data_IF_115605664550
#
_entry.id   IF_115605664550
#
_cell.length_a   1.000
_cell.length_b   1.000
_cell.length_c   1.000
_cell.angle_alpha   90.00
_cell.angle_beta   90.00
_cell.angle_gamma   90.00
#
_symmetry.space_group_name_H-M   'P 1'
#
loop_
_entity.id
_entity.type
_entity.pdbx_description
1 polymer ?
#
# COMPACT_ATOMS: atom_id res chain seq x y z
N UNK A 1 -47.06 20.22 -7.61
CA UNK A 1 -47.47 19.71 -6.16
C UNK A 1 -46.18 19.75 -5.22
N UNK A 2 -46.54 20.71 -4.24
CA UNK A 2 -45.29 20.89 -3.12
C UNK A 2 -44.72 19.51 -2.96
N UNK A 3 -43.34 19.21 -2.80
CA UNK A 3 -42.83 18.15 -2.20
C UNK A 3 -43.08 17.76 -0.59
N UNK A 4 -43.68 16.52 -0.14
CA UNK A 4 -44.00 16.29 1.15
C UNK A 4 -42.53 16.96 1.97
N UNK A 5 -43.05 17.56 3.24
CA UNK A 5 -42.43 17.99 4.32
C UNK A 5 -42.13 16.89 5.37
N UNK A 6 -40.34 16.25 5.17
CA UNK A 6 -40.41 15.16 5.80
C UNK A 6 -39.37 15.58 6.57
N UNK A 7 -38.79 16.38 6.53
CA UNK A 7 -37.70 17.22 7.68
C UNK A 7 -38.56 17.48 8.58
N UNK A 8 -37.44 17.90 10.32
CA UNK A 8 -38.05 18.07 10.97
C UNK A 8 -37.64 19.48 11.12
N UNK A 9 -38.76 20.07 12.00
CA UNK A 9 -38.67 22.04 11.88
C UNK A 9 -37.65 21.78 13.61
N UNK A 10 -37.27 21.30 13.91
CA UNK A 10 -36.57 21.65 15.11
C UNK A 10 -35.42 20.53 15.48
N UNK A 11 -33.76 20.70 16.09
CA UNK A 11 -32.92 20.01 16.68
C UNK A 11 -33.45 18.48 16.76
N UNK A 12 -33.96 17.97 17.94
CA UNK A 12 -35.21 16.92 18.18
C UNK A 12 -36.06 16.59 17.31
N UNK A 13 -36.84 16.98 16.51
CA UNK A 13 -37.48 16.41 15.39
C UNK A 13 -36.63 16.07 13.87
N UNK A 14 -35.25 16.04 13.98
CA UNK A 14 -34.45 16.34 12.52
C UNK A 14 -34.44 15.05 12.17
N UNK A 15 -34.71 14.93 10.70
CA UNK A 15 -35.22 13.83 9.95
C UNK A 15 -33.62 13.22 10.16
N UNK A 16 -34.06 11.33 10.85
CA UNK A 16 -32.51 11.34 10.41
C UNK A 16 -31.81 10.14 9.04
N UNK A 17 -31.07 10.48 8.57
CA UNK A 17 -30.48 10.17 7.65
C UNK A 17 -29.10 9.52 7.54
N UNK A 18 -28.81 8.20 6.69
CA UNK A 18 -27.50 7.39 7.29
C UNK A 18 -26.82 7.55 5.76
N UNK A 19 -25.63 8.14 6.04
CA UNK A 19 -24.66 8.78 5.36
C UNK A 19 -23.78 7.79 4.36
N UNK A 20 -23.16 7.73 3.51
CA UNK A 20 -22.02 6.91 3.02
C UNK A 20 -21.38 7.55 1.50
N UNK A 21 -20.18 7.17 1.10
CA UNK A 21 -19.56 7.52 0.05
C UNK A 21 -20.80 7.67 -0.70
N UNK A 22 -21.39 6.93 -1.32
CA UNK A 22 -22.50 7.01 -2.32
C UNK A 22 -23.03 8.27 -1.91
N UNK A 23 -23.35 9.26 -2.68
CA UNK A 23 -24.40 10.06 -2.52
C UNK A 23 -25.70 10.22 -3.19
N UNK A 24 -26.42 10.77 -1.32
CA UNK A 24 -28.14 10.66 -1.22
C UNK A 24 -28.48 11.75 -1.51
N UNK A 25 -29.79 11.89 -2.20
CA UNK A 25 -30.56 13.20 -2.41
C UNK A 25 -31.88 13.04 -1.92
N UNK A 26 -32.28 14.60 -1.40
CA UNK A 26 -33.22 14.67 -0.65
C UNK A 26 -34.09 15.71 -1.40
N UNK A 27 -35.43 15.77 -1.28
CA UNK A 27 -36.15 16.64 -2.00
C UNK A 27 -37.03 17.24 -0.82
N UNK A 28 -36.92 18.68 -0.68
CA UNK A 28 -38.09 19.05 0.45
C UNK A 28 -38.42 20.56 0.13
N UNK A 29 -39.06 21.40 0.82
CA UNK A 29 -39.31 23.00 0.76
C UNK A 29 -39.26 23.58 2.05
N UNK A 30 -38.48 24.96 2.40
CA UNK A 30 -38.57 25.47 3.42
C UNK A 30 -39.45 26.97 3.25
N UNK A 31 -40.09 27.89 4.19
CA UNK A 31 -40.44 28.85 4.16
C UNK A 31 -41.50 29.80 4.70
N UNK A 32 -41.14 30.64 5.41
CA UNK A 32 -41.76 31.22 6.97
C UNK A 32 -41.30 30.98 7.72
N UNK A 33 -41.82 30.10 8.54
CA UNK A 33 -41.51 29.89 10.16
C UNK A 33 -40.85 28.58 10.11
N UNK A 34 -41.16 27.77 8.78
CA UNK A 34 -40.40 26.61 8.51
C UNK A 34 -39.14 26.63 8.26
N UNK A 35 -38.49 25.20 8.75
CA UNK A 35 -36.90 25.16 8.88
C UNK A 35 -37.10 23.73 8.94
N UNK A 36 -35.79 22.85 7.65
CA UNK A 36 -35.57 21.91 7.65
C UNK A 36 -34.10 21.32 8.42
N UNK A 37 -34.63 20.55 9.61
CA UNK A 37 -33.28 19.52 10.12
C UNK A 37 -33.33 18.41 9.81
N UNK A 38 -32.16 18.28 9.72
CA UNK A 38 -31.45 16.72 9.46
C UNK A 38 -30.19 16.23 10.35
N UNK A 39 -30.33 15.34 10.61
CA UNK A 39 -29.58 14.71 11.28
C UNK A 39 -28.50 13.29 10.87
N UNK A 40 -27.35 13.12 10.96
CA UNK A 40 -26.66 11.77 10.85
C UNK A 40 -25.72 11.78 11.29
N UNK A 41 -25.32 10.40 11.96
CA UNK A 41 -23.78 10.21 12.56
C UNK A 41 -22.71 9.87 11.79
N UNK A 42 -21.92 10.14 11.75
CA UNK A 42 -20.46 9.89 11.31
C UNK A 42 -20.05 8.84 12.62
N UNK A 43 -19.50 7.39 12.05
CA UNK A 43 -18.53 6.41 13.19
C UNK A 43 -17.06 6.68 13.39
N UNK A 44 -16.90 7.08 12.47
CA UNK A 44 -14.99 7.74 12.09
C UNK A 44 -15.03 9.16 11.57
N UNK A 45 -14.09 9.37 11.07
CA UNK A 45 -13.70 10.78 10.74
C UNK A 45 -13.76 10.58 9.29
N UNK A 46 -14.36 11.34 8.69
CA UNK A 46 -15.48 11.05 7.59
C UNK A 46 -14.73 12.59 6.44
N UNK A 47 -14.70 12.30 5.07
CA UNK A 47 -14.49 13.44 4.13
C UNK A 47 -16.22 13.44 3.64
N UNK A 48 -16.83 14.62 4.02
CA UNK A 48 -18.27 15.17 4.29
C UNK A 48 -18.53 16.29 3.38
N UNK A 49 -19.52 15.85 2.42
CA UNK A 49 -20.12 16.98 1.02
C UNK A 49 -21.74 17.24 1.08
N UNK A 50 -21.75 18.26 1.18
CA UNK A 50 -22.98 19.04 1.08
C UNK A 50 -23.42 19.59 -0.32
N UNK A 51 -24.29 19.51 -0.98
CA UNK A 51 -24.84 20.35 -2.01
C UNK A 51 -26.54 20.44 -1.77
N UNK A 52 -26.47 22.03 -2.03
CA UNK A 52 -28.19 22.33 -1.46
C UNK A 52 -28.55 23.19 -3.16
N UNK A 53 -29.30 22.79 -4.17
CA UNK A 53 -29.19 23.14 -5.37
C UNK A 53 -30.97 22.92 -5.57
N UNK A 54 -30.90 23.18 -7.32
CA UNK A 54 -32.48 23.32 -7.46
C UNK A 54 -33.39 24.19 -6.81
N UNK A 55 -32.84 25.21 -6.35
CA UNK A 55 -33.47 26.32 -5.28
C UNK A 55 -34.67 27.18 -6.62
N UNK A 56 -35.91 27.28 -5.85
CA UNK A 56 -36.57 27.80 -6.42
C UNK A 56 -36.94 29.62 -6.21
N UNK A 57 -36.29 29.72 -4.43
CA UNK A 57 -35.92 31.24 -4.26
C UNK A 57 -34.53 31.03 -3.65
N UNK A 58 -34.04 31.87 -2.74
CA UNK A 58 -33.12 32.19 -1.85
C UNK A 58 -33.05 31.27 -0.33
N UNK A 59 -32.12 30.40 -0.06
CA UNK A 59 -32.12 29.85 0.92
C UNK A 59 -30.62 29.03 1.12
N UNK A 60 -30.29 29.27 2.75
CA UNK A 60 -29.01 28.67 2.80
C UNK A 60 -28.85 27.21 3.85
N UNK A 61 -27.56 27.04 4.07
CA UNK A 61 -27.64 26.28 4.84
C UNK A 61 -26.63 26.23 6.03
N UNK A 62 -26.87 25.57 7.14
CA UNK A 62 -25.50 25.46 8.17
C UNK A 62 -25.43 24.04 8.35
N UNK A 63 -24.14 23.53 8.55
CA UNK A 63 -23.49 22.26 9.48
C UNK A 63 -23.56 22.59 10.73
N UNK A 64 -23.91 21.97 12.22
CA UNK A 64 -23.71 22.17 13.22
C UNK A 64 -23.82 20.91 14.07
N UNK A 65 -23.08 20.76 15.19
CA UNK A 65 -22.76 19.81 16.04
C UNK A 65 -24.17 19.18 16.67
N UNK A 66 -23.34 18.67 17.72
CA UNK A 66 -24.70 17.79 18.49
C UNK A 66 -25.25 18.96 19.90
N UNK A 67 -24.68 19.89 19.90
CA UNK A 67 -25.18 21.02 20.71
C UNK A 67 -25.82 22.09 20.06
N UNK A 68 -25.99 21.92 18.71
CA UNK A 68 -26.85 22.97 17.88
C UNK A 68 -25.86 24.04 17.29
N UNK A 69 -24.67 24.41 17.93
CA UNK A 69 -23.59 25.18 17.51
C UNK A 69 -23.03 25.01 16.17
N UNK A 70 -23.09 26.28 15.10
CA UNK A 70 -22.97 26.42 13.88
C UNK A 70 -21.05 26.51 14.01
N UNK A 71 -20.70 24.75 13.07
CA UNK A 71 -19.89 24.87 12.75
C UNK A 71 -18.89 25.14 11.51
N UNK A 72 -19.99 25.15 10.38
CA UNK A 72 -19.90 25.88 9.05
C UNK A 72 -21.23 26.30 8.48
N UNK A 73 -21.09 27.20 7.34
CA UNK A 73 -21.82 27.53 6.90
C UNK A 73 -22.02 28.39 5.29
N UNK A 74 -22.95 28.04 4.61
CA UNK A 74 -22.90 28.43 3.45
C UNK A 74 -24.30 28.93 2.97
N UNK A 75 -24.19 30.65 2.06
CA UNK A 75 -24.99 31.92 2.29
C UNK A 75 -25.01 32.33 1.20
N UNK A 76 -25.14 31.36 -0.14
CA UNK A 76 -24.87 32.54 -1.33
C UNK A 76 -25.78 33.12 -1.59
N UNK A 77 -26.05 34.21 -2.84
CA UNK A 77 -27.11 34.98 -3.28
C UNK A 77 -27.83 34.48 -4.14
N UNK A 78 -29.07 34.39 -4.51
CA UNK A 78 -30.26 34.37 -4.84
C UNK A 78 -30.37 32.55 -4.94
N UNK A 79 -30.80 32.44 -6.37
CA UNK A 79 -30.38 30.73 -6.20
C UNK A 79 -29.77 29.81 -6.37
N UNK A 80 -28.04 30.44 -6.37
CA UNK A 80 -26.98 29.61 -6.17
C UNK A 80 -27.05 28.15 -5.40
N UNK A 81 -26.74 27.50 -5.80
CA UNK A 81 -26.14 26.22 -4.84
C UNK A 81 -25.03 26.65 -3.78
N UNK A 82 -25.41 26.18 -2.72
CA UNK A 82 -24.75 25.80 -1.39
C UNK A 82 -23.65 24.78 -1.33
N UNK A 83 -22.60 25.01 -1.03
CA UNK A 83 -21.87 23.44 -0.94
C UNK A 83 -21.11 23.80 0.05
N UNK A 84 -20.92 22.81 1.35
CA UNK A 84 -19.99 22.33 2.41
C UNK A 84 -19.04 21.42 1.83
N UNK A 85 -17.92 21.41 1.85
CA UNK A 85 -16.73 20.47 2.13
C UNK A 85 -15.95 20.25 3.21
N UNK A 86 -16.05 19.21 4.29
CA UNK A 86 -15.25 19.22 5.21
C UNK A 86 -14.72 17.98 5.86
N UNK A 87 -13.76 17.63 6.52
CA UNK A 87 -13.54 16.84 7.13
C UNK A 87 -14.29 16.46 8.80
N UNK A 88 -14.57 15.56 8.96
CA UNK A 88 -16.20 15.51 10.11
C UNK A 88 -15.07 14.06 10.81
N UNK A 89 -14.88 14.77 12.14
CA UNK A 89 -14.39 13.76 13.30
C UNK A 89 -15.69 12.95 13.47
N UNK A 90 -15.31 11.50 14.32
CA UNK A 90 -16.69 10.44 14.94
C UNK A 90 -17.64 11.85 15.87
N UNK A 91 -18.85 11.43 15.04
CA UNK A 91 -20.05 12.70 15.89
C UNK A 91 -21.20 12.30 15.49
N UNK A 92 -22.04 12.91 16.21
CA UNK A 92 -23.47 13.52 15.28
C UNK A 92 -23.56 14.65 15.11
N UNK A 93 -23.75 15.28 14.29
CA UNK A 93 -24.05 16.39 13.42
C UNK A 93 -25.56 16.72 12.78
N UNK A 94 -25.80 17.81 12.55
CA UNK A 94 -27.04 19.00 12.26
C UNK A 94 -26.94 19.31 11.35
N UNK A 95 -27.74 19.25 10.15
CA UNK A 95 -27.86 20.18 8.97
C UNK A 95 -29.17 21.12 9.34
N UNK A 96 -29.11 22.15 9.01
CA UNK A 96 -30.31 23.14 9.17
C UNK A 96 -30.35 24.37 7.49
N UNK A 97 -31.67 23.74 6.71
CA UNK A 97 -32.07 24.45 5.28
C UNK A 97 -32.84 25.61 6.44
N UNK A 98 -32.85 26.78 6.11
CA UNK A 98 -33.75 27.70 5.81
C UNK A 98 -33.50 28.69 5.10
N UNK A 99 -34.63 29.16 4.89
CA UNK A 99 -35.07 30.66 4.05
C UNK A 99 -34.47 32.25 4.33
N UNK A 100 -34.32 33.19 3.05
CA UNK A 100 -34.43 34.01 3.51
C UNK A 100 -35.50 34.59 3.84
N UNK A 101 -35.79 35.89 4.25
CA UNK A 101 -37.65 36.87 4.71
C UNK A 101 -37.83 36.85 3.77
N UNK A 102 -39.22 36.17 4.21
CA UNK A 102 -39.91 36.65 3.08
C UNK A 102 -40.17 35.57 1.96
N UNK A 103 -39.00 34.92 1.96
CA UNK A 103 -39.07 33.52 0.66
C UNK A 103 -39.99 31.97 1.52
N UNK A 104 -40.22 31.48 -0.04
CA UNK A 104 -40.47 30.14 0.13
C UNK A 104 -39.41 29.10 -1.04
N UNK A 105 -39.14 28.62 -1.07
CA UNK A 105 -38.39 27.85 -1.79
C UNK A 105 -38.33 26.41 -1.63
N UNK A 106 -38.51 25.50 -3.21
CA UNK A 106 -38.27 23.97 -3.03
C UNK A 106 -36.67 24.03 -3.05
N UNK A 107 -36.23 22.74 -3.02
CA UNK A 107 -34.96 22.14 -2.76
C UNK A 107 -34.66 20.58 -3.01
N UNK A 108 -32.87 20.93 -3.77
CA UNK A 108 -32.66 19.17 -3.56
C UNK A 108 -31.56 19.41 -2.67
N UNK A 109 -31.38 18.72 -1.42
CA UNK A 109 -30.20 18.29 -0.57
C UNK A 109 -29.32 17.13 -1.00
N UNK A 110 -28.62 17.14 -2.05
CA UNK A 110 -27.28 15.89 -2.05
C UNK A 110 -26.41 16.20 -0.95
N UNK A 111 -26.31 14.41 -0.35
CA UNK A 111 -25.32 14.78 0.73
C UNK A 111 -24.26 13.54 0.72
N UNK A 112 -23.14 13.27 1.22
CA UNK A 112 -22.70 12.14 0.85
C UNK A 112 -21.35 12.24 2.57
N UNK A 113 -21.02 11.04 2.68
CA UNK A 113 -20.19 11.16 3.93
C UNK A 113 -19.17 9.86 3.70
N UNK A 114 -17.97 10.10 2.92
CA UNK A 114 -17.03 8.91 2.67
C UNK A 114 -16.03 8.84 4.14
N UNK A 115 -16.06 8.02 4.91
CA UNK A 115 -15.18 7.70 6.31
C UNK A 115 -13.71 7.64 4.95
N UNK A 116 -12.93 8.78 6.27
CA UNK A 116 -12.04 8.88 6.00
C UNK A 116 -10.85 7.67 6.15
N UNK A 117 -10.21 6.67 5.33
CA UNK A 117 -9.18 5.72 5.99
C UNK A 117 -8.33 6.54 6.81
N UNK A 118 -8.43 6.13 8.18
CA UNK A 118 -7.00 6.39 8.99
C UNK A 118 -6.30 4.90 8.79
N UNK A 119 -5.47 5.75 7.53
CA UNK A 119 -4.17 4.23 6.85
C UNK A 119 -4.09 3.60 7.87
N UNK A 120 -4.31 2.30 7.88
CA UNK A 120 -3.50 1.36 8.24
C UNK A 120 -3.46 0.48 6.42
N UNK A 121 -2.27 0.86 6.08
CA UNK A 121 -1.78 0.34 4.55
C UNK A 121 -2.30 -1.11 4.69
N UNK A 122 -3.27 -2.04 4.31
CA UNK A 122 -3.44 -3.18 4.30
C UNK A 122 -3.04 -4.18 3.00
N UNK A 123 -2.05 -5.14 3.79
CA UNK A 123 -1.75 -6.08 2.59
C UNK A 123 -2.10 -7.88 2.59
N UNK A 124 -2.99 -8.10 2.04
CA UNK A 124 -3.64 -9.23 2.20
C UNK A 124 -3.08 -10.09 1.03
N UNK A 125 -2.55 -11.05 1.93
CA UNK A 125 -1.93 -12.56 1.53
C UNK A 125 -2.88 -13.33 1.01
N UNK A 126 -3.27 -14.02 -0.52
CA UNK A 126 -4.22 -14.55 -0.94
C UNK A 126 -3.30 -15.92 -1.74
N UNK A 127 -3.89 -17.19 -1.10
CA UNK A 127 -3.29 -18.38 -1.24
C UNK A 127 -3.76 -19.33 -1.87
N UNK A 128 -4.55 -18.85 -3.32
CA UNK A 128 -5.47 -19.35 -4.05
C UNK A 128 -4.42 -19.77 -4.91
N UNK A 129 -3.53 -19.76 -5.11
CA UNK A 129 -2.46 -20.92 -6.12
C UNK A 129 -1.22 -21.35 -5.23
N UNK A 130 -1.27 -21.41 -3.97
CA UNK A 130 -0.72 -22.54 -3.29
C UNK A 130 -1.56 -24.05 -3.46
N UNK A 131 -1.80 -24.20 -4.72
CA UNK A 131 -2.64 -25.86 -4.90
C UNK A 131 -2.01 -26.90 -4.41
N UNK A 132 -0.68 -26.81 -3.52
CA UNK A 132 0.06 -27.97 -2.95
C UNK A 132 -0.31 -28.06 -0.95
N UNK A 133 -0.37 -26.41 -0.91
CA UNK A 133 -1.47 -26.44 0.87
C UNK A 133 0.16 -26.49 1.32
N UNK A 134 1.32 -26.07 0.61
CA UNK A 134 2.32 -25.58 1.78
C UNK A 134 2.26 -24.46 2.65
N UNK A 135 1.40 -23.79 2.63
CA UNK A 135 1.39 -22.65 3.50
C UNK A 135 0.04 -22.69 4.42
N UNK A 136 0.68 -23.60 5.11
CA UNK A 136 -0.30 -24.73 6.62
C UNK A 136 0.41 -23.50 7.82
N UNK A 137 -0.22 -23.75 8.97
CA UNK A 137 0.20 -23.46 10.49
C UNK A 137 1.73 -22.41 10.51
N UNK A 138 2.38 -22.79 10.70
CA UNK A 138 3.46 -21.70 11.36
C UNK A 138 4.22 -21.09 9.54
N UNK A 139 3.48 -21.80 8.70
CA UNK A 139 4.41 -20.86 7.38
C UNK A 139 3.11 -19.34 7.08
N UNK A 140 2.13 -20.18 6.92
CA UNK A 140 1.07 -19.05 6.71
C UNK A 140 0.73 -18.04 7.91
N UNK A 141 1.21 -18.19 9.10
CA UNK A 141 1.48 -16.93 10.26
C UNK A 141 2.77 -16.41 10.29
N UNK A 142 3.50 -16.50 10.06
CA UNK A 142 5.34 -16.03 10.19
C UNK A 142 4.64 -15.09 8.26
N UNK A 143 4.31 -15.69 7.24
CA UNK A 143 3.76 -14.50 6.02
C UNK A 143 2.73 -13.29 6.13
N UNK A 144 1.78 -13.80 6.83
CA UNK A 144 0.87 -12.72 7.42
C UNK A 144 1.51 -11.74 8.66
N UNK A 145 2.06 -12.50 9.27
CA UNK A 145 3.20 -11.48 10.29
C UNK A 145 4.22 -10.31 9.56
N UNK A 146 4.93 -10.97 8.10
CA UNK A 146 5.48 -10.23 7.89
C UNK A 146 5.00 -8.95 6.96
N UNK A 147 3.45 -9.71 6.60
CA UNK A 147 2.91 -8.50 5.29
C UNK A 147 2.29 -7.55 7.15
N UNK A 148 2.00 -7.97 8.29
CA UNK A 148 1.52 -6.98 9.20
C UNK A 148 2.75 -5.72 9.64
N UNK A 149 4.18 -6.39 9.59
CA UNK A 149 4.95 -4.97 9.95
C UNK A 149 4.69 -4.32 8.67
N UNK A 150 5.13 -4.25 7.45
CA UNK A 150 4.74 -3.40 6.15
C UNK A 150 3.71 -2.69 6.60
N UNK A 151 2.35 -3.44 6.84
CA UNK A 151 1.56 -2.40 6.89
C UNK A 151 1.26 -1.43 8.14
N UNK A 152 2.16 -1.52 9.18
CA UNK A 152 2.73 -0.86 10.08
C UNK A 152 3.39 0.36 10.03
N UNK A 153 4.26 -0.30 8.68
CA UNK A 153 4.71 0.78 8.71
C UNK A 153 5.04 1.99 7.80
N UNK A 154 3.68 1.44 6.42
CA UNK A 154 3.35 2.42 5.27
C UNK A 154 2.18 2.93 6.07
N UNK A 155 1.93 4.45 5.52
CA UNK A 155 0.53 5.22 6.47
C UNK A 155 -0.32 5.70 4.95
N UNK A 156 0.45 5.47 3.63
CA UNK A 156 -0.48 5.51 2.87
C UNK A 156 -1.63 4.72 2.57
N UNK A 157 -2.32 5.57 1.57
CA UNK A 157 -3.88 5.02 1.45
C UNK A 157 -3.89 4.85 0.30
N UNK A 158 -3.46 3.86 -0.67
CA UNK A 158 -4.17 3.43 -1.96
C UNK A 158 -5.52 3.27 -2.31
N UNK A 159 -6.00 3.87 -3.84
CA UNK A 159 -7.51 3.53 -4.25
C UNK A 159 -7.96 2.33 -3.89
N UNK A 160 -9.09 1.86 -3.31
CA UNK A 160 -9.80 0.89 -3.68
C UNK A 160 -9.95 0.24 -5.13
N UNK A 161 -9.47 -1.18 -5.06
CA UNK A 161 -9.84 -1.81 -6.43
C UNK A 161 -11.15 -2.67 -6.27
N UNK A 162 -11.99 -2.07 -7.26
CA UNK A 162 -13.60 -2.91 -7.14
C UNK A 162 -13.53 -3.82 -8.06
N UNK A 163 -14.74 -5.09 -7.08
CA UNK A 163 -15.20 -6.20 -8.05
C UNK A 163 -14.95 -6.22 -9.49
N UNK A 164 -14.59 -6.90 -10.05
CA UNK A 164 -14.52 -6.85 -11.54
C UNK A 164 -13.06 -6.16 -11.99
N UNK A 165 -12.40 -5.85 -11.42
CA UNK A 165 -11.52 -5.13 -12.24
C UNK A 165 -10.48 -6.07 -12.38
N UNK A 166 -10.16 -6.20 -14.07
CA UNK A 166 -9.32 -7.39 -14.36
C UNK A 166 -7.66 -6.64 -14.60
N UNK A 167 -6.95 -7.75 -14.30
CA UNK A 167 -5.81 -7.55 -13.76
C UNK A 167 -4.90 -8.70 -15.07
N UNK A 168 -4.09 -8.38 -16.19
CA UNK A 168 -3.52 -8.61 -17.33
C UNK A 168 -2.38 -9.48 -16.41
N UNK A 169 -1.96 -10.45 -16.98
CA UNK A 169 -0.31 -11.15 -16.58
C UNK A 169 0.10 -11.33 -15.04
N UNK A 170 -0.88 -11.53 -14.42
CA UNK A 170 -0.71 -12.15 -13.19
C UNK A 170 0.55 -13.27 -13.22
N UNK A 171 1.51 -13.00 -12.33
CA UNK A 171 2.21 -14.60 -12.02
C UNK A 171 1.70 -15.37 -11.41
N UNK A 172 2.07 -16.48 -11.48
CA UNK A 172 1.31 -18.02 -10.84
C UNK A 172 2.34 -18.23 -10.18
N UNK A 173 3.02 -17.89 -8.60
CA UNK A 173 3.90 -17.87 -7.75
C UNK A 173 4.06 -19.62 -7.63
N UNK A 174 2.81 -20.52 -7.85
CA UNK A 174 2.96 -22.10 -7.83
C UNK A 174 3.90 -22.99 -8.83
N UNK A 175 3.32 -22.12 -9.78
CA UNK A 175 3.94 -22.42 -11.42
C UNK A 175 5.18 -22.19 -11.63
N UNK A 176 5.41 -20.71 -11.59
CA UNK A 176 6.18 -19.87 -12.48
C UNK A 176 5.57 -19.38 -13.59
N UNK A 177 4.27 -19.89 -14.07
CA UNK A 177 3.99 -19.42 -15.03
C UNK A 177 2.83 -18.16 -15.11
N UNK A 178 2.04 -17.91 -16.17
CA UNK A 178 1.31 -16.60 -16.07
C UNK A 178 0.00 -16.14 -16.20
N UNK A 179 -1.00 -16.16 -15.44
CA UNK A 179 -2.22 -15.86 -15.45
C UNK A 179 -2.48 -14.37 -16.98
N UNK A 180 -3.02 -14.99 -17.60
CA UNK A 180 -3.06 -13.74 -18.35
C UNK A 180 -4.43 -12.64 -17.79
N UNK A 181 -5.30 -13.21 -17.44
CA UNK A 181 -6.42 -12.02 -16.72
C UNK A 181 -6.87 -12.64 -15.54
N UNK A 182 -6.49 -12.12 -14.40
CA UNK A 182 -7.41 -12.22 -13.14
C UNK A 182 -8.23 -11.40 -12.97
N UNK A 183 -9.56 -11.80 -12.82
CA UNK A 183 -10.64 -11.09 -12.17
C UNK A 183 -10.95 -11.05 -10.61
N UNK A 184 -10.46 -9.43 -10.45
CA UNK A 184 -10.57 -9.35 -8.85
C UNK A 184 -12.45 -10.10 -8.66
N UNK A 185 -12.33 -10.82 -8.06
CA UNK A 185 -13.50 -11.30 -7.07
C UNK A 185 -13.82 -10.87 -5.82
N UNK A 186 -13.33 -9.79 -5.20
CA UNK A 186 -13.46 -9.17 -4.09
C UNK A 186 -12.93 -8.14 -3.88
N UNK A 187 -13.27 -6.59 -3.44
CA UNK A 187 -12.84 -5.71 -3.13
C UNK A 187 -11.32 -5.78 -2.69
N UNK A 188 -10.04 -4.86 -3.32
CA UNK A 188 -8.57 -5.20 -2.94
C UNK A 188 -8.91 -3.84 -1.87
N UNK A 189 -8.50 -3.27 -0.71
CA UNK A 189 -8.28 -2.76 -0.12
C UNK A 189 -6.53 -2.48 -0.08
N UNK A 190 -5.46 -1.58 -0.53
CA UNK A 190 -4.36 -1.30 -0.99
C UNK A 190 -3.94 -2.11 -1.48
N UNK A 191 -3.38 -3.70 -1.30
CA UNK A 191 -2.13 -4.34 -1.65
C UNK A 191 -2.88 -5.77 -1.74
N UNK A 192 -3.17 -6.93 -2.82
CA UNK A 192 -3.38 -8.02 -2.90
C UNK A 192 -1.76 -8.99 -3.08
N UNK A 193 -1.12 -10.06 -2.17
CA UNK A 193 -0.30 -10.41 -2.94
C UNK A 193 -0.70 -12.02 -2.89
N UNK A 194 -0.33 -12.54 -3.96
CA UNK A 194 -0.49 -13.87 -4.36
C UNK A 194 0.61 -14.86 -4.22
N UNK A 195 0.41 -15.90 -3.28
CA UNK A 195 1.98 -16.70 -2.97
C UNK A 195 1.64 -17.86 -3.38
N UNK A 196 2.91 -18.57 -3.77
CA UNK A 196 3.26 -19.99 -3.68
C UNK A 196 4.41 -20.73 -3.21
N UNK A 197 4.45 -21.69 -3.50
CA UNK A 197 5.79 -22.37 -3.54
C UNK A 197 6.52 -23.39 -3.85
N UNK A 198 7.63 -23.41 -4.83
CA UNK A 198 8.14 -24.52 -5.92
C UNK A 198 9.52 -24.08 -5.48
N UNK A 199 10.63 -25.47 -6.48
CA UNK A 199 11.91 -25.31 -6.53
C UNK A 199 11.96 -24.36 -7.14
N UNK A 200 13.03 -23.58 -6.75
CA UNK A 200 13.30 -22.08 -7.54
C UNK A 200 14.90 -22.78 -8.07
N UNK A 201 15.85 -23.25 -7.44
CA UNK A 201 17.45 -23.82 -8.13
C UNK A 201 18.02 -22.92 -7.51
N UNK A 202 18.92 -23.65 -7.23
CA UNK A 202 20.41 -22.48 -7.25
C UNK A 202 20.39 -22.45 -5.63
N UNK A 203 20.87 -20.79 -5.49
CA UNK A 203 21.01 -20.12 -3.90
C UNK A 203 19.42 -19.66 -3.78
N UNK A 204 18.93 -19.42 -4.90
CA UNK A 204 17.41 -18.12 -4.40
C UNK A 204 16.63 -19.25 -3.43
N UNK A 205 16.43 -17.90 -2.76
CA UNK A 205 15.29 -17.83 -1.73
C UNK A 205 14.00 -17.91 -2.05
N UNK A 206 13.64 -16.82 -2.81
CA UNK A 206 12.51 -16.12 -3.15
C UNK A 206 12.20 -15.57 -4.09
N UNK A 207 11.18 -15.51 -4.92
CA UNK A 207 10.78 -14.73 -5.96
C UNK A 207 9.88 -13.60 -5.70
N UNK A 208 9.64 -12.36 -6.17
CA UNK A 208 8.86 -11.62 -5.88
C UNK A 208 8.36 -10.57 -6.15
N UNK A 209 7.68 -9.66 -6.90
CA UNK A 209 7.27 -8.29 -6.98
C UNK A 209 6.36 -7.99 -7.53
N UNK A 210 6.29 -6.86 -7.76
CA UNK A 210 4.81 -6.40 -8.33
C UNK A 210 4.13 -7.46 -9.41
N UNK A 211 2.57 -7.86 -9.78
CA UNK A 211 2.06 -8.51 -10.55
C UNK A 211 1.07 -7.72 -10.99
N UNK A 212 0.64 -8.14 -12.26
CA UNK A 212 -0.72 -7.50 -12.67
C UNK A 212 0.25 -6.13 -13.84
N UNK A 213 1.15 -6.44 -14.68
CA UNK A 213 2.06 -5.34 -15.62
C UNK A 213 1.27 -5.05 -16.07
N UNK A 214 0.97 -3.33 -16.35
CA UNK A 214 -0.20 -2.53 -17.12
C UNK A 214 1.00 -1.70 -18.30
N UNK A 215 1.06 -1.27 -19.08
CA UNK A 215 1.75 -0.23 -19.94
C UNK A 215 0.27 0.76 -19.85
N UNK A 216 0.98 1.97 -18.75
CA UNK A 216 0.20 3.17 -18.90
C UNK A 216 -1.05 3.56 -17.95
N UNK A 217 -0.29 2.18 -16.94
CA UNK A 217 -1.62 2.53 -15.70
C UNK A 217 -0.45 3.51 -14.72
N UNK A 218 -1.32 4.64 -14.49
CA UNK A 218 -0.46 5.56 -13.42
C UNK A 218 0.10 5.27 -11.76
N UNK A 219 -0.83 4.08 -11.64
CA UNK A 219 -0.44 3.40 -10.48
C UNK A 219 0.92 2.33 -10.23
N UNK A 220 1.46 1.88 -11.70
CA UNK A 220 2.60 1.53 -11.58
C UNK A 220 3.99 1.85 -12.33
N UNK A 221 3.29 2.78 -13.26
CA UNK A 221 4.80 3.67 -13.81
C UNK A 221 4.46 5.12 -13.16
N UNK A 222 4.17 5.93 -12.34
CA UNK A 222 3.83 7.04 -11.71
C UNK A 222 5.36 7.01 -10.64
N UNK A 223 5.21 8.28 -10.34
CA UNK A 223 6.18 8.53 -9.06
C UNK A 223 6.06 8.13 -7.56
N UNK A 224 4.16 7.88 -7.43
CA UNK A 224 3.61 7.20 -6.37
C UNK A 224 3.67 5.96 -7.04
N UNK A 225 3.94 4.81 -6.32
CA UNK A 225 4.48 3.47 -6.97
C UNK A 225 3.39 2.55 -5.72
N UNK A 226 2.10 2.56 -6.74
CA UNK A 226 0.79 2.07 -5.44
C UNK A 226 0.53 0.82 -6.17
N UNK A 227 0.96 -0.55 -6.84
CA UNK A 227 0.95 -1.46 -7.23
C UNK A 227 -0.02 -1.88 -6.69
N UNK A 228 -1.26 -2.71 -7.05
CA UNK A 228 -2.74 -3.35 -6.15
C UNK A 228 -2.70 -4.89 -6.50
N UNK A 229 -1.43 -5.37 -6.96
CA UNK A 229 -1.29 -7.08 -7.08
C UNK A 229 0.29 -6.94 -7.08
N UNK A 230 0.51 -7.96 -5.99
CA UNK A 230 2.23 -8.91 -6.04
C UNK A 230 1.73 -10.25 -6.38
N UNK A 231 2.75 -10.65 -6.72
CA UNK A 231 3.15 -12.23 -6.65
C UNK A 231 4.40 -12.39 -5.27
N UNK A 232 4.80 -13.81 -5.18
CA UNK A 232 5.77 -13.92 -4.45
C UNK A 232 5.88 -15.93 -4.60
N UNK A 233 6.81 -16.14 -4.76
CA UNK A 233 7.22 -17.82 -4.26
C UNK A 233 8.31 -18.03 -3.50
N UNK A 234 8.15 -18.80 -2.87
CA UNK A 234 9.32 -19.32 -1.78
C UNK A 234 9.95 -20.77 -2.10
N UNK A 235 10.75 -21.22 -2.12
CA UNK A 235 12.23 -22.16 -2.78
C UNK A 235 11.47 -23.40 -1.38
N UNK A 236 10.94 -24.62 -2.05
CA UNK A 236 10.46 -25.81 -1.41
C UNK A 236 11.76 -26.26 -0.67
N UNK A 237 13.05 -26.11 -1.46
CA UNK A 237 14.01 -27.05 -1.03
C UNK A 237 15.04 -26.60 -0.17
N UNK A 238 14.67 -25.63 0.49
CA UNK A 238 15.47 -24.99 1.78
C UNK A 238 15.30 -24.99 2.90
N UNK A 239 15.99 -25.29 3.77
CA UNK A 239 15.67 -25.76 5.05
C UNK A 239 15.33 -24.40 5.87
N UNK A 240 13.67 -23.78 6.44
CA UNK A 240 13.35 -22.83 6.45
C UNK A 240 12.69 -22.56 8.09
N UNK A 241 13.48 -21.55 9.05
CA UNK A 241 12.56 -21.58 10.48
C UNK A 241 11.34 -20.69 10.28
N UNK A 242 10.50 -20.99 11.21
CA UNK A 242 9.36 -20.22 11.15
C UNK A 242 8.95 -19.98 11.96
N UNK A 243 8.87 -18.69 12.57
CA UNK A 243 8.83 -18.04 13.63
C UNK A 243 7.58 -16.66 13.16
N UNK A 244 6.70 -16.61 14.21
CA UNK A 244 6.00 -15.71 14.11
C UNK A 244 6.20 -14.17 14.74
N UNK A 245 6.89 -14.53 15.76
CA UNK A 245 7.22 -13.10 16.92
C UNK A 245 8.57 -12.50 16.57
N UNK A 246 8.22 -11.02 17.00
CA UNK A 246 9.09 -10.08 16.67
C UNK A 246 10.36 -10.21 17.95
N UNK A 247 9.55 -10.68 18.98
CA UNK A 247 10.39 -10.51 20.27
C UNK A 247 11.63 -11.61 20.82
N UNK A 248 11.86 -12.65 20.06
CA UNK A 248 13.17 -13.61 20.12
C UNK A 248 13.56 -13.46 18.73
N UNK A 249 15.26 -13.81 18.80
CA UNK A 249 16.12 -13.54 17.48
C UNK A 249 17.14 -14.63 17.78
N UNK A 250 16.72 -15.01 18.95
CA UNK A 250 18.18 -16.33 19.62
C UNK A 250 17.80 -17.67 19.41
N UNK A 251 16.54 -17.75 19.05
CA UNK A 251 16.08 -19.11 18.68
C UNK A 251 16.01 -20.01 17.33
N UNK A 252 16.43 -18.95 16.48
CA UNK A 252 16.62 -19.27 15.77
C UNK A 252 18.23 -20.26 15.42
N UNK A 253 18.12 -21.54 14.48
CA UNK A 253 18.94 -22.60 14.42
C UNK A 253 19.86 -21.68 13.34
N UNK A 254 21.35 -21.72 13.73
CA UNK A 254 22.41 -21.28 12.95
C UNK A 254 22.55 -21.85 11.26
N UNK A 255 21.96 -22.98 11.52
CA UNK A 255 21.83 -23.68 10.02
C UNK A 255 20.68 -23.57 9.23
N UNK A 256 19.02 -23.01 9.99
CA UNK A 256 18.06 -22.84 9.40
C UNK A 256 17.94 -21.03 8.83
N UNK A 257 17.25 -21.46 7.51
CA UNK A 257 17.02 -20.08 6.77
C UNK A 257 15.97 -19.38 7.68
N UNK A 258 15.93 -18.10 8.11
CA UNK A 258 14.80 -17.47 8.89
C UNK A 258 13.67 -17.08 7.58
N UNK A 259 12.51 -17.80 7.69
CA UNK A 259 11.39 -17.44 6.73
C UNK A 259 11.02 -16.19 6.36
N UNK A 260 11.08 -15.75 7.99
CA UNK A 260 10.16 -14.23 8.15
C UNK A 260 10.96 -13.41 8.16
N UNK A 261 12.59 -12.84 7.62
CA UNK A 261 13.25 -11.69 7.43
C UNK A 261 12.92 -11.96 5.87
N UNK A 262 12.35 -13.50 4.94
CA UNK A 262 13.02 -13.28 3.94
C UNK A 262 11.20 -12.79 2.99
N UNK A 263 10.16 -13.05 3.45
CA UNK A 263 9.17 -13.03 3.52
C UNK A 263 9.35 -11.25 3.45
N UNK A 264 9.63 -10.49 4.57
CA UNK A 264 9.48 -8.91 4.62
C UNK A 264 10.45 -8.42 3.42
N UNK A 265 11.80 -8.91 2.72
CA UNK A 265 12.23 -8.93 2.25
C UNK A 265 11.76 -8.73 0.59
N UNK A 266 10.94 -10.06 0.53
CA UNK A 266 10.29 -10.37 -0.58
C UNK A 266 8.76 -9.54 -0.97
N UNK A 267 8.36 -8.86 0.16
CA UNK A 267 7.19 -7.77 0.36
C UNK A 267 7.73 -6.65 -0.13
N UNK A 268 8.77 -5.84 0.17
CA UNK A 268 9.87 -4.86 -0.15
C UNK A 268 10.05 -4.41 -1.80
N UNK A 269 9.84 -5.71 -2.00
CA UNK A 269 10.15 -5.75 -3.40
C UNK A 269 9.17 -5.54 -4.40
N UNK A 270 7.41 -6.23 -3.50
CA UNK A 270 6.66 -6.18 -4.31
C UNK A 270 5.92 -4.50 -4.10
N UNK A 271 6.17 -3.84 -3.04
CA UNK A 271 6.29 -2.72 -2.83
C UNK A 271 6.92 -1.66 -4.01
N UNK A 272 7.83 -1.72 -4.36
CA UNK A 272 8.33 -1.21 -5.49
C UNK A 272 9.99 -1.21 -5.63
N UNK A 273 10.29 -1.70 -4.62
CA UNK A 273 12.26 -1.53 -3.87
C UNK A 273 12.37 -2.78 -5.46
N UNK A 274 13.54 -1.71 -5.75
CA UNK A 274 14.49 -2.14 -7.19
C UNK A 274 13.54 -2.41 -8.09
N UNK A 275 12.22 -2.81 -8.24
CA UNK A 275 11.38 -3.42 -9.33
C UNK A 275 10.64 -2.15 -10.21
N UNK A 276 10.40 -1.23 -9.12
CA UNK A 276 9.65 -0.45 -9.83
C UNK A 276 10.28 0.70 -10.57
N UNK A 277 9.71 1.30 -11.71
CA UNK A 277 9.60 2.27 -12.53
C UNK A 277 10.45 3.50 -11.74
N UNK A 278 9.89 3.87 -10.35
CA UNK A 278 9.83 5.40 -9.60
C UNK A 278 11.51 4.70 -8.60
N UNK A 279 11.32 3.54 -8.53
CA UNK A 279 12.94 3.29 -7.50
C UNK A 279 14.07 3.42 -8.81
N UNK A 280 13.60 3.20 -10.29
CA UNK A 280 14.41 3.08 -11.38
C UNK A 280 15.25 4.49 -11.41
N UNK A 281 14.07 5.68 -11.68
CA UNK A 281 14.13 6.81 -11.90
C UNK A 281 15.19 7.79 -11.20
N UNK A 282 15.21 7.05 -9.56
CA UNK A 282 15.88 7.80 -8.76
C UNK A 282 17.39 7.12 -8.59
N UNK A 283 17.73 6.43 -9.70
CA UNK A 283 18.90 5.97 -9.64
C UNK A 283 20.29 6.93 -10.06
N UNK A 284 21.33 7.16 -9.54
CA UNK A 284 22.42 8.08 -9.93
C UNK A 284 23.58 7.16 -10.46
N UNK A 285 24.76 7.61 -10.52
CA UNK A 285 25.97 6.66 -10.73
C UNK A 285 26.39 6.47 -8.90
N UNK A 286 26.00 7.16 -7.67
CA UNK A 286 26.48 6.84 -7.31
C UNK A 286 25.74 6.04 -5.83
N UNK A 287 24.47 5.03 -6.63
CA UNK A 287 23.19 4.39 -6.15
C UNK A 287 22.26 5.25 -5.82
N UNK A 288 20.87 4.67 -4.78
CA UNK A 288 19.65 4.97 -5.17
C UNK A 288 20.32 6.74 -4.31
N UNK A 289 19.33 7.52 -5.13
CA UNK A 289 19.74 8.93 -4.96
C UNK A 289 18.14 10.02 -4.23
N UNK A 290 17.65 8.62 -3.79
CA UNK A 290 16.01 9.55 -3.10
C UNK A 290 16.22 10.54 -2.43
N UNK A 291 15.25 12.02 -2.16
CA UNK A 291 15.74 12.32 -1.35
C UNK A 291 15.28 12.36 0.42
N UNK A 292 14.60 11.55 0.56
CA UNK A 292 14.18 10.78 2.25
C UNK A 292 15.33 10.04 2.68
N UNK A 293 15.92 9.13 1.81
CA UNK A 293 16.78 7.97 1.87
C UNK A 293 18.19 8.81 1.87
N UNK A 294 18.55 9.82 1.68
CA UNK A 294 19.82 10.73 1.32
C UNK A 294 20.04 11.20 2.82
N UNK A 295 18.76 12.02 3.20
CA UNK A 295 18.48 12.01 4.18
C UNK A 295 18.59 11.20 5.61
N UNK A 296 18.33 10.36 5.59
CA UNK A 296 18.80 8.83 6.52
C UNK A 296 20.04 8.73 6.04
N UNK A 297 20.47 8.34 5.17
CA UNK A 297 21.57 8.42 5.14
C UNK A 297 23.46 9.31 4.84
N UNK A 298 22.93 10.18 6.01
CA UNK A 298 23.69 11.44 5.79
C UNK A 298 24.20 11.95 4.73
N UNK A 299 23.39 12.19 4.14
CA UNK A 299 23.37 12.95 2.68
C UNK A 299 23.56 12.76 1.46
N UNK A 300 24.51 11.46 1.69
CA UNK A 300 25.04 10.42 0.51
C UNK A 300 24.33 9.98 -0.26
N UNK A 301 23.94 9.37 -1.37
CA UNK A 301 23.14 8.23 -2.30
C UNK A 301 23.58 7.19 -1.60
N UNK A 302 22.42 6.07 -1.38
CA UNK A 302 22.67 4.95 -0.89
C UNK A 302 23.26 3.63 -1.63
N UNK A 303 24.67 2.90 -1.50
CA UNK A 303 25.09 2.71 -2.57
C UNK A 303 24.07 1.21 -2.99
N UNK A 304 24.46 -0.11 -4.28
CA UNK A 304 23.78 -0.60 -4.51
C UNK A 304 24.30 -1.78 -5.06
N UNK A 305 24.35 -3.06 -4.70
CA UNK A 305 25.60 -4.33 -4.75
C UNK A 305 24.77 -4.61 -6.64
N UNK A 306 23.57 -5.09 -6.70
CA UNK A 306 22.88 -5.28 -8.02
C UNK A 306 21.88 -3.91 -8.55
N UNK A 307 21.67 -3.20 -9.50
CA UNK A 307 20.72 -2.26 -9.49
C UNK A 307 19.82 -2.23 -8.96
N UNK A 308 19.10 -3.10 -7.74
CA UNK A 308 17.80 -3.70 -7.66
C UNK A 308 18.58 -3.47 -5.94
N UNK A 309 19.42 -3.88 -5.21
CA UNK A 309 19.54 -4.42 -4.02
C UNK A 309 20.80 -3.28 -3.57
N UNK A 310 20.22 -3.18 -1.92
CA UNK A 310 21.27 -2.31 -2.03
C UNK A 310 22.57 -2.89 -1.13
N UNK A 311 23.69 -2.27 -1.12
CA UNK A 311 25.09 -2.68 -1.28
C UNK A 311 25.32 -3.79 0.36
N UNK A 312 26.07 -5.08 -0.24
CA UNK A 312 25.97 -5.98 0.69
C UNK A 312 26.98 -5.28 1.71
N UNK A 313 26.62 -5.77 3.05
CA UNK A 313 27.58 -5.46 4.33
C UNK A 313 27.51 -3.66 4.45
N UNK A 314 26.74 -3.26 3.64
CA UNK A 314 26.74 -1.80 4.03
C UNK A 314 25.72 -1.22 5.34
N UNK A 315 26.45 -0.32 5.73
CA UNK A 315 25.94 0.16 7.38
C UNK A 315 26.07 1.16 7.80
N UNK A 316 25.20 2.08 8.21
CA UNK A 316 25.31 3.67 8.58
C UNK A 316 24.69 3.76 9.79
N UNK A 317 24.94 4.98 10.40
CA UNK A 317 24.62 5.40 11.88
C UNK A 317 24.18 4.08 12.67
N UNK A 318 24.87 3.32 12.73
CA UNK A 318 24.75 1.94 13.67
C UNK A 318 23.64 0.85 13.75
N UNK A 319 22.91 1.56 12.29
CA UNK A 319 21.52 0.84 12.31
C UNK A 319 21.54 -0.82 11.89
N UNK A 320 22.75 -1.18 11.62
CA UNK A 320 23.22 -2.90 11.31
C UNK A 320 22.89 -2.74 9.50
N UNK A 321 22.74 -3.84 9.19
CA UNK A 321 23.02 -4.31 8.10
C UNK A 321 21.36 -3.99 7.19
N UNK A 322 20.93 -3.56 6.66
CA UNK A 322 19.55 -3.17 5.91
C UNK A 322 19.27 -4.67 5.06
N UNK A 323 17.45 -4.44 5.68
CA UNK A 323 17.00 -6.00 4.64
C UNK A 323 17.17 -6.00 3.32
N UNK A 324 16.82 -4.98 2.69
CA UNK A 324 17.25 -4.80 1.12
C UNK A 324 18.17 -5.49 0.48
N UNK A 325 19.40 -5.86 1.50
CA UNK A 325 20.49 -6.52 0.74
C UNK A 325 20.10 -7.74 -0.03
N UNK A 326 21.16 -8.16 -0.90
CA UNK A 326 21.14 -8.91 -1.97
C UNK A 326 21.13 -10.59 -0.82
N UNK A 327 22.05 -10.78 -0.12
CA UNK A 327 22.27 -11.58 0.82
C UNK A 327 20.87 -12.03 2.22
N UNK A 328 20.66 -13.54 2.26
CA UNK A 328 20.11 -13.36 3.37
C UNK A 328 21.04 -14.62 4.39
N UNK A 329 21.40 -14.13 5.67
CA UNK A 329 22.56 -14.73 6.05
C UNK A 329 21.46 -16.24 7.16
N UNK A 330 21.84 -17.28 7.50
CA UNK A 330 21.00 -18.49 7.88
C UNK A 330 21.50 -17.90 9.61
N UNK A 331 20.41 -18.31 10.52
CA UNK A 331 20.58 -18.34 11.80
C UNK A 331 19.91 -16.52 12.45
N UNK A 332 20.23 -15.82 11.59
CA UNK A 332 20.05 -14.40 11.87
C UNK A 332 18.33 -13.77 11.14
N UNK A 333 17.84 -13.06 12.21
CA UNK A 333 16.55 -12.10 11.69
C UNK A 333 17.68 -10.84 11.25
N UNK A 334 16.58 -10.38 10.28
CA UNK A 334 17.08 -9.00 9.52
C UNK A 334 15.59 -8.47 9.42
N UNK A 335 15.33 -7.37 9.86
CA UNK A 335 13.89 -6.72 9.77
C UNK A 335 14.31 -5.15 8.92
N UNK A 336 12.86 -4.73 8.78
CA UNK A 336 13.35 -3.15 8.32
C UNK A 336 13.81 -2.50 8.90
N UNK A 337 14.94 -1.76 8.27
CA UNK A 337 15.80 -0.49 8.50
C UNK A 337 15.35 0.32 8.47
N UNK A 338 15.67 1.92 9.14
CA UNK A 338 15.77 3.16 8.48
C UNK A 338 15.78 3.67 6.89
N UNK A 339 16.95 2.49 6.32
CA UNK A 339 17.20 2.69 4.80
C UNK A 339 16.03 2.25 4.24
N UNK A 340 15.85 1.17 4.42
CA UNK A 340 14.83 -0.10 3.66
C UNK A 340 13.44 0.75 3.35
N UNK A 341 12.99 1.29 4.54
CA UNK A 341 11.48 2.40 4.91
C UNK A 341 12.08 3.69 3.95
N UNK A 342 12.95 4.19 4.28
CA UNK A 342 13.10 5.96 3.49
C UNK A 342 13.36 5.44 1.62
N UNK A 343 13.56 4.35 1.45
CA UNK A 343 13.76 4.17 -0.26
C UNK A 343 12.11 4.16 -0.67
N UNK A 344 11.26 3.26 0.71
CA UNK A 344 9.96 3.37 0.29
C UNK A 344 9.45 4.68 0.05
N UNK A 345 9.56 5.50 1.14
CA UNK A 345 9.26 7.10 1.21
C UNK A 345 9.59 7.65 -0.07
N UNK A 346 10.84 7.73 -0.37
CA UNK A 346 11.49 7.83 -1.98
C UNK A 346 9.96 7.73 -3.27
N UNK A 347 9.47 6.26 -3.19
CA UNK A 347 8.91 5.85 -3.94
C UNK A 347 7.21 6.43 -4.11
N UNK A 348 6.85 7.18 -3.12
CA UNK A 348 5.49 7.74 -2.84
C UNK A 348 4.86 7.48 -1.70
N UNK A 349 5.70 6.30 -1.19
CA UNK A 349 4.55 6.16 0.22
C UNK A 349 4.86 6.95 1.15
N UNK A 350 3.88 7.24 1.75
CA UNK A 350 3.61 7.83 3.31
C UNK A 350 4.08 6.50 4.47
N UNK A 351 4.93 6.71 5.25
CA UNK A 351 6.19 5.96 5.85
C UNK A 351 5.89 6.49 7.56
N UNK A 352 6.27 5.33 8.22
CA UNK A 352 6.78 6.00 9.89
C UNK A 352 7.65 5.27 9.91
N UNK A 353 9.02 6.11 10.35
CA UNK A 353 10.22 5.50 10.51
C UNK A 353 10.05 5.44 12.07
N UNK A 354 9.19 5.08 12.90
CA UNK A 354 9.13 4.63 14.60
C UNK A 354 9.12 3.05 14.55
N UNK A 355 8.62 2.54 13.58
CA UNK A 355 8.87 1.07 13.31
C UNK A 355 10.27 0.29 12.85
N UNK A 356 11.01 1.55 12.55
CA UNK A 356 12.34 1.07 12.04
C UNK A 356 13.07 0.53 13.00
N UNK A 357 13.72 -0.75 12.66
CA UNK A 357 14.46 -1.55 13.53
C UNK A 357 15.93 -1.75 13.43
N UNK A 358 17.08 -2.27 14.25
CA UNK A 358 18.41 -2.14 14.10
C UNK A 358 18.70 -3.74 14.06
N UNK A 359 19.14 -4.47 13.24
CA UNK A 359 19.81 -5.23 12.62
C UNK A 359 21.09 -5.97 13.05
N UNK A 360 21.68 -7.42 13.33
CA UNK A 360 22.86 -7.45 12.79
C UNK A 360 24.14 -6.95 12.30
N UNK A 361 25.18 -6.58 12.45
CA UNK A 361 25.98 -6.59 11.31
C UNK A 361 26.30 -7.26 10.81
N UNK A 362 26.83 -7.31 9.05
CA UNK A 362 26.70 -8.62 8.29
C UNK A 362 28.25 -9.03 7.98
N UNK A 363 28.48 -10.35 7.86
CA UNK A 363 29.24 -10.74 8.22
C UNK A 363 30.61 -10.86 7.62
N UNK A 364 31.73 -11.40 8.03
CA UNK A 364 33.17 -10.90 7.33
C UNK A 364 33.25 -12.05 5.93
N UNK A 365 32.09 -13.08 5.87
CA UNK A 365 31.79 -13.73 4.76
C UNK A 365 31.72 -12.85 2.90
N UNK A 366 30.62 -12.48 3.57
CA UNK A 366 30.29 -11.06 2.55
C UNK A 366 31.42 -10.17 2.43
N UNK A 367 32.24 -9.84 2.64
CA UNK A 367 33.65 -9.33 2.32
C UNK A 367 34.34 -9.92 1.10
N UNK A 368 34.14 -11.17 1.32
CA UNK A 368 35.11 -11.84 0.20
C UNK A 368 34.38 -11.99 -1.37
N UNK A 369 32.99 -12.30 -1.02
CA UNK A 369 32.14 -12.50 -2.44
C UNK A 369 32.54 -11.00 -3.38
N UNK A 370 32.47 -9.96 -2.56
CA UNK A 370 32.05 -8.65 -3.15
C UNK A 370 33.53 -8.42 -3.83
N UNK A 371 34.06 -8.91 -3.65
CA UNK A 371 35.69 -8.44 -4.90
C UNK A 371 35.80 -10.06 -6.30
N UNK A 372 34.70 -10.72 -6.22
CA UNK A 372 34.97 -11.67 -7.07
C UNK A 372 34.07 -11.54 -8.04
N UNK A 373 33.41 -10.49 -7.96
CA UNK A 373 32.26 -10.46 -9.15
C UNK A 373 32.58 -9.40 -10.21
N UNK A 374 33.79 -8.70 -10.06
CA UNK A 374 35.06 -8.08 -11.01
C UNK A 374 35.78 -8.11 -12.69
N UNK A 375 34.81 -8.94 -13.08
CA UNK A 375 35.57 -9.42 -14.32
C UNK A 375 34.97 -10.23 -15.26
N UNK A 376 33.94 -10.06 -16.31
CA UNK A 376 33.74 -11.00 -17.25
C UNK A 376 32.91 -10.16 -18.38
N UNK A 377 33.37 -9.27 -19.08
CA UNK A 377 32.77 -9.07 -19.96
C UNK A 377 32.48 -10.19 -21.21
N UNK A 378 31.09 -10.54 -21.61
CA UNK A 378 31.10 -11.50 -23.13
C UNK A 378 29.80 -10.45 -23.82
N UNK A 379 30.21 -10.56 -25.30
CA UNK A 379 29.45 -9.99 -26.20
C UNK A 379 28.05 -10.49 -26.52
N UNK A 380 26.96 -9.99 -26.05
CA UNK A 380 25.92 -10.25 -26.59
C UNK A 380 25.25 -10.44 -28.40
N UNK A 381 25.61 -11.13 -29.50
CA UNK A 381 25.08 -10.99 -30.40
C UNK A 381 24.12 -12.51 -30.54
N UNK A 382 23.02 -12.18 -31.05
CA UNK A 382 22.68 -13.59 -31.47
C UNK A 382 21.11 -14.27 -31.14
N UNK A 383 20.07 -13.23 -30.92
CA UNK A 383 18.63 -13.90 -30.57
C UNK A 383 17.53 -13.45 -31.33
N UNK A 384 16.08 -13.87 -31.43
CA UNK A 384 15.14 -13.65 -32.27
C UNK A 384 14.11 -12.85 -32.12
N UNK A 385 13.46 -12.29 -32.95
CA UNK A 385 12.83 -11.22 -32.20
C UNK A 385 11.36 -11.77 -31.72
N UNK A 386 11.01 -13.43 -32.37
CA UNK A 386 10.20 -13.88 -31.08
C UNK A 386 10.33 -13.99 -29.59
N UNK A 387 11.93 -14.21 -29.23
CA UNK A 387 12.88 -14.63 -27.94
C UNK A 387 12.75 -13.10 -27.27
N UNK A 388 12.85 -12.17 -28.29
CA UNK A 388 12.63 -11.02 -27.72
C UNK A 388 11.20 -10.81 -26.93
N UNK A 389 10.38 -11.60 -27.72
CA UNK A 389 8.74 -11.52 -27.01
C UNK A 389 8.40 -12.21 -25.82
N UNK A 390 9.28 -13.57 -25.60
CA UNK A 390 9.28 -14.16 -24.84
C UNK A 390 10.23 -13.85 -22.99
N UNK A 391 10.63 -13.28 -23.62
CA UNK A 391 11.61 -12.60 -22.10
C UNK A 391 10.84 -11.94 -21.15
N UNK A 392 9.23 -12.69 -20.61
CA UNK A 392 8.58 -11.90 -20.19
C UNK A 392 8.99 -11.91 -18.66
N UNK A 393 10.45 -11.99 -18.09
CA UNK A 393 11.07 -10.57 -17.20
C UNK A 393 11.41 -9.66 -17.35
N UNK A 394 10.75 -8.97 -18.35
CA UNK A 394 10.39 -7.87 -19.26
C UNK A 394 11.03 -7.01 -18.18
N UNK A 395 12.71 -6.17 -18.06
CA UNK A 395 12.98 -5.43 -17.26
C UNK A 395 12.93 -4.48 -15.74
N UNK A 396 11.79 -5.05 -14.87
CA UNK A 396 11.62 -4.78 -13.54
C UNK A 396 11.55 -6.15 -12.61
N UNK A 397 11.81 -7.52 -13.14
CA UNK A 397 11.88 -8.38 -11.84
C UNK A 397 13.08 -8.49 -11.26
N UNK A 398 13.42 -8.20 -10.28
CA UNK A 398 14.46 -8.91 -9.28
C UNK A 398 15.00 -9.80 -9.31
N UNK A 399 16.09 -10.41 -9.49
CA UNK A 399 16.93 -11.37 -9.31
C UNK A 399 16.62 -12.13 -7.98
N UNK A 400 15.51 -13.28 -7.79
CA UNK A 400 15.65 -13.46 -5.78
C UNK A 400 16.41 -13.33 -4.82
N UNK A 401 16.01 -13.35 -3.88
CA UNK A 401 16.85 -13.25 -2.28
C UNK A 401 18.03 -14.41 -2.51
N UNK A 402 19.15 -14.05 -2.17
CA UNK A 402 20.33 -15.28 -2.32
C UNK A 402 20.84 -16.07 -0.88
N UNK A 403 21.30 -17.09 -0.48
CA UNK A 403 21.58 -17.23 0.49
C UNK A 403 23.02 -16.95 0.63
N UNK A 404 23.41 -16.79 1.79
CA UNK A 404 24.99 -16.43 2.13
C UNK A 404 25.27 -17.65 2.23
N UNK A 405 26.63 -18.30 1.65
CA UNK A 405 27.12 -19.81 1.94
C UNK A 405 28.83 -18.80 2.43
N UNK A 406 28.48 -18.84 3.89
CA UNK A 406 29.68 -18.96 4.60
C UNK A 406 30.74 -19.34 3.91
N UNK A 407 32.25 -19.28 3.79
CA UNK A 407 33.66 -19.86 3.52
C UNK A 407 33.64 -21.57 3.92
N UNK A 408 33.03 -22.74 3.91
CA UNK A 408 32.70 -23.61 4.16
C UNK A 408 32.25 -25.04 3.37
N UNK A 409 32.16 -25.10 1.91
CA UNK A 409 31.45 -26.25 1.51
C UNK A 409 32.44 -26.31 0.21
N UNK A 410 33.61 -26.64 0.37
CA UNK A 410 34.33 -27.55 -1.07
C UNK A 410 33.16 -28.09 -1.47
N UNK A 411 32.92 -28.07 -2.53
CA UNK A 411 32.33 -29.50 -3.78
C UNK A 411 33.35 -29.92 -4.30
N UNK A 412 33.80 -31.18 -3.70
CA UNK A 412 34.90 -32.03 -4.29
C UNK A 412 34.70 -32.34 -5.90
#
# INVERSE_FOLDING_TARGET
MNPPDRAGNTLKNARRVGLTATPKSFRDAVGGKDLDFYRFRVQRASQFSLNLSELTANANVELMDDQGKTLLQSARKNKRPEVIQDTLTAGTYFIRVFPQPNKRTTYRLTLAAAPLKTSSFKIEIDYRFDTRGWFGGARRAALEAAAEVWSTIIQSEFPDVPVGTQTPNVRNPQTGGTVRTFVTNRAIDDLVIFVGARELGGSTLALSGPSGYFVGESRYEGDAFQPWAGSMAFDTTTDWYFDRTLDSTSDIPKNQQDFFSTALHEIAHVLGFGTSRAFSRLKSSGGFSGANTKAQNGGSALPLDSSEHIRSNYTFGGVGEPLMTPFAQRGNRKLATVLDIAVLNDLGHTVSYANAKLNPPGTRAAQSAGLSAGRRRRSQQGLSLNERLLSAYGSCGCSGCLVDVGAGVRFG
#
